data_IF_292468586639
#
_entry.id   IF_292468586639
#
_cell.length_a   1.000
_cell.length_b   1.000
_cell.length_c   1.000
_cell.angle_alpha   90.00
_cell.angle_beta   90.00
_cell.angle_gamma   90.00
#
_symmetry.space_group_name_H-M   'P 1'
#
loop_
_entity.id
_entity.type
_entity.pdbx_description
1 polymer ?
#
# COMPACT_ATOMS: atom_id res chain seq x y z
N UNK A 1 17.21 8.03 10.96
CA UNK A 1 16.25 7.30 9.79
C UNK A 1 16.12 6.37 11.12
N UNK A 2 13.84 5.86 11.09
CA UNK A 2 13.63 5.28 11.51
C UNK A 2 12.87 5.12 10.98
N UNK A 3 12.60 3.34 11.10
CA UNK A 3 11.22 2.46 10.55
C UNK A 3 9.94 2.69 10.94
N UNK A 4 8.77 2.16 10.97
CA UNK A 4 7.75 2.25 10.94
C UNK A 4 7.30 0.97 11.07
N UNK A 5 6.44 0.69 12.17
CA UNK A 5 5.31 -0.58 11.93
C UNK A 5 3.69 -0.21 11.49
N UNK A 6 3.06 -0.92 11.09
CA UNK A 6 1.53 -0.82 10.59
C UNK A 6 0.70 0.27 11.53
N UNK A 7 1.12 -0.22 12.94
CA UNK A 7 0.04 0.04 13.65
C UNK A 7 0.44 1.73 14.09
N UNK A 8 1.51 2.42 13.92
CA UNK A 8 1.64 3.56 14.09
C UNK A 8 0.98 4.26 13.02
N UNK A 9 0.80 4.15 11.45
CA UNK A 9 -0.03 4.72 10.80
C UNK A 9 -1.20 4.37 10.87
N UNK A 10 -1.79 3.01 11.15
CA UNK A 10 -3.18 3.08 11.31
C UNK A 10 -3.59 4.00 12.23
N UNK A 11 -2.95 4.24 13.45
CA UNK A 11 -3.42 5.45 14.83
C UNK A 11 -3.38 7.07 13.82
N UNK A 12 -2.80 7.27 12.78
CA UNK A 12 -2.69 8.01 12.39
C UNK A 12 -4.02 8.50 11.40
N UNK A 13 -3.89 7.38 10.50
CA UNK A 13 -5.12 7.42 9.72
C UNK A 13 -6.58 7.07 10.58
N UNK A 14 -6.68 6.08 11.43
CA UNK A 14 -7.90 6.30 12.20
C UNK A 14 -8.39 7.30 13.18
N UNK A 15 -7.51 6.96 13.99
CA UNK A 15 -7.53 8.24 15.35
C UNK A 15 -8.39 7.65 16.26
N UNK A 16 -8.52 6.40 16.41
CA UNK A 16 -9.05 5.73 17.13
C UNK A 16 -8.81 5.39 18.59
N UNK A 17 -7.70 5.24 19.08
CA UNK A 17 -6.91 5.52 19.76
C UNK A 17 -6.65 7.11 20.01
N UNK A 18 -6.74 7.93 20.47
CA UNK A 18 -6.56 9.66 20.30
C UNK A 18 -4.32 9.83 20.69
N UNK A 19 -4.32 8.92 21.88
CA UNK A 19 -3.00 9.03 22.97
C UNK A 19 -2.07 8.29 21.81
N UNK A 20 -2.22 7.34 21.34
CA UNK A 20 -1.40 6.87 20.38
C UNK A 20 -1.16 7.89 19.31
N UNK A 21 -2.27 7.64 18.59
CA UNK A 21 -2.16 9.17 17.38
C UNK A 21 -1.62 10.15 17.75
N UNK A 22 -1.68 10.89 18.73
CA UNK A 22 -0.80 11.73 19.01
C UNK A 22 0.78 11.28 19.01
N UNK A 23 0.73 10.30 20.01
CA UNK A 23 2.27 10.32 20.15
C UNK A 23 3.30 9.72 18.56
N UNK A 24 2.31 8.81 17.42
CA UNK A 24 2.35 8.54 16.42
C UNK A 24 2.86 9.88 15.64
N UNK A 25 1.99 10.95 14.89
CA UNK A 25 2.03 12.05 14.50
C UNK A 25 3.33 12.86 15.22
N UNK A 26 3.50 12.58 16.15
CA UNK A 26 4.69 13.28 16.85
C UNK A 26 6.52 12.55 16.25
N UNK A 27 6.32 11.02 16.49
CA UNK A 27 7.02 10.13 15.40
C UNK A 27 7.27 10.71 14.10
N UNK A 28 5.97 10.87 13.32
CA UNK A 28 6.24 11.59 11.67
C UNK A 28 6.60 13.00 11.59
N UNK A 29 6.16 13.63 12.33
CA UNK A 29 6.91 15.27 12.72
C UNK A 29 8.31 15.47 12.79
N UNK A 30 8.91 14.38 13.68
CA UNK A 30 10.45 14.44 14.08
C UNK A 30 11.44 14.11 13.34
N UNK A 31 11.18 12.67 12.99
CA UNK A 31 12.29 12.13 12.51
C UNK A 31 11.58 11.83 10.87
N UNK A 32 13.09 11.59 10.38
CA UNK A 32 13.17 10.68 8.35
C UNK A 32 12.12 9.43 8.90
N UNK A 33 11.50 8.87 8.22
CA UNK A 33 11.00 7.63 8.55
C UNK A 33 10.50 6.91 7.35
N UNK A 34 11.27 5.46 7.58
CA UNK A 34 11.28 4.72 6.64
C UNK A 34 10.03 3.59 6.53
N UNK A 35 9.49 3.53 5.43
CA UNK A 35 8.07 2.79 5.56
C UNK A 35 8.21 1.46 4.35
N UNK A 36 8.50 0.37 5.10
CA UNK A 36 8.24 -1.04 4.17
C UNK A 36 7.38 -1.37 3.48
N UNK A 37 7.40 -1.77 2.11
CA UNK A 37 6.20 -2.38 1.17
C UNK A 37 5.20 -3.13 2.06
N UNK A 38 5.79 -4.52 3.19
CA UNK A 38 5.12 -4.96 4.16
C UNK A 38 4.02 -4.19 4.77
N UNK A 39 4.47 -2.99 5.72
CA UNK A 39 3.95 -2.23 6.24
C UNK A 39 2.36 -1.57 5.26
N UNK A 40 2.80 -0.97 4.29
CA UNK A 40 1.59 -0.80 3.32
C UNK A 40 0.93 -1.97 2.99
N UNK A 41 0.97 -2.98 2.37
CA UNK A 41 0.49 -4.11 2.61
C UNK A 41 -0.93 -4.61 3.54
N UNK A 42 -0.17 -4.67 4.59
CA UNK A 42 -0.65 -4.95 5.89
C UNK A 42 -2.14 -3.63 6.20
N UNK A 43 -1.58 -2.44 6.13
CA UNK A 43 -2.02 -1.50 6.22
C UNK A 43 -3.31 -1.21 5.11
N UNK A 44 -3.36 -1.41 4.09
CA UNK A 44 -4.31 -1.46 3.27
C UNK A 44 -5.38 -2.73 3.37
N UNK A 45 -4.96 -4.01 4.20
CA UNK A 45 -6.21 -4.98 4.85
C UNK A 45 -6.24 -4.26 5.73
N UNK A 46 -5.89 -4.09 7.11
CA UNK A 46 -6.39 -3.65 8.18
C UNK A 46 -7.40 -2.53 8.02
N UNK A 47 -7.08 -1.43 6.82
CA UNK A 47 -8.52 -0.06 6.90
C UNK A 47 -9.16 -0.88 6.34
N UNK A 48 -9.26 -1.74 5.24
CA UNK A 48 -10.17 -2.63 4.46
C UNK A 48 -11.47 -3.27 5.09
N UNK A 49 -10.48 -4.69 6.24
CA UNK A 49 -11.45 -5.48 6.39
C UNK A 49 -11.57 -5.00 7.86
N UNK A 50 -10.68 -4.24 8.87
CA UNK A 50 -10.86 -3.78 10.50
C UNK A 50 -11.91 -2.52 10.36
N UNK A 51 -11.32 -1.64 9.89
CA UNK A 51 -12.04 0.00 9.62
C UNK A 51 -13.12 -0.22 8.99
N UNK A 52 -12.94 -1.24 7.87
CA UNK A 52 -14.17 -0.89 6.65
C UNK A 52 -14.12 0.43 5.79
N UNK A 53 -12.95 0.94 5.54
CA UNK A 53 -12.75 1.83 5.12
C UNK A 53 -13.22 2.03 3.39
N UNK A 54 -13.53 2.95 2.67
CA UNK A 54 -14.03 2.60 1.61
C UNK A 54 -12.52 2.68 0.78
N UNK A 55 -12.44 1.93 -0.27
CA UNK A 55 -11.27 2.58 -1.01
C UNK A 55 -10.68 3.88 -0.93
N UNK A 56 -11.38 5.14 -1.75
CA UNK A 56 -11.12 5.79 -2.31
C UNK A 56 -10.59 6.81 -0.55
N UNK A 57 -10.82 6.34 0.55
CA UNK A 57 -10.16 6.66 1.79
C UNK A 57 -8.77 6.40 1.99
N UNK A 58 -8.70 5.11 2.00
CA UNK A 58 -7.73 4.31 2.30
C UNK A 58 -6.52 4.92 0.98
N UNK A 59 -6.64 5.03 -0.10
CA UNK A 59 -6.27 5.95 -1.42
C UNK A 59 -5.23 6.85 -0.92
N UNK A 60 -6.48 8.06 -0.57
CA UNK A 60 -6.34 9.41 0.18
C UNK A 60 -5.23 9.32 1.10
N UNK A 61 -5.17 8.10 1.89
CA UNK A 61 -4.53 8.03 3.48
C UNK A 61 -2.31 7.56 3.21
N UNK A 62 -2.83 6.53 1.78
CA UNK A 62 -1.46 6.51 1.18
C UNK A 62 -0.99 7.68 0.47
N UNK A 63 -1.69 8.05 -0.64
CA UNK A 63 -0.86 9.21 -0.86
C UNK A 63 -0.44 10.52 0.08
N UNK A 64 -1.38 10.52 1.35
CA UNK A 64 -1.05 11.61 1.90
C UNK A 64 0.27 11.20 2.56
N UNK A 65 0.15 10.13 3.19
CA UNK A 65 1.63 9.32 3.51
C UNK A 65 2.48 9.35 3.07
N UNK A 66 2.82 9.19 1.49
CA UNK A 66 4.10 9.15 0.75
C UNK A 66 4.33 10.30 0.20
N UNK A 67 3.16 11.30 -0.04
CA UNK A 67 3.34 12.84 0.29
C UNK A 67 4.65 13.88 1.10
N UNK A 68 4.55 12.79 2.37
CA UNK A 68 5.74 13.71 3.39
C UNK A 68 6.69 13.70 2.97
N UNK A 69 7.39 15.04 2.86
CA UNK A 69 8.66 14.96 2.91
C UNK A 69 10.07 14.56 3.07
N UNK A 70 9.42 13.86 4.77
CA UNK A 70 10.68 13.41 5.30
C UNK A 70 10.38 11.33 5.53
N UNK A 71 9.23 10.92 4.68
CA UNK A 71 8.97 9.88 4.32
C UNK A 71 9.96 9.40 3.31
N UNK A 72 10.10 7.92 3.48
CA UNK A 72 11.03 7.43 2.39
C UNK A 72 9.97 5.42 2.50
N UNK A 73 9.55 5.24 1.14
CA UNK A 73 8.98 4.15 1.12
C UNK A 73 10.09 3.28 0.19
N UNK A 74 10.49 2.46 0.89
CA UNK A 74 10.67 0.61 0.17
C UNK A 74 10.38 0.65 -1.32
N UNK A 75 10.97 0.92 -2.25
CA UNK A 75 10.40 0.60 -4.15
C UNK A 75 9.43 1.80 -3.80
N UNK A 76 9.67 2.74 -3.64
CA UNK A 76 8.55 3.95 -4.20
C UNK A 76 7.60 3.74 -5.07
N UNK A 77 8.77 3.87 -6.35
CA UNK A 77 8.12 3.80 -7.46
C UNK A 77 7.12 2.48 -8.00
N UNK A 78 7.34 1.02 -7.35
CA UNK A 78 6.38 0.28 -7.33
C UNK A 78 5.07 0.45 -6.00
N UNK A 79 5.12 0.70 -4.84
CA UNK A 79 4.49 1.27 -4.04
C UNK A 79 3.21 2.38 -4.86
N UNK A 80 3.69 3.39 -5.52
CA UNK A 80 2.69 4.15 -6.44
C UNK A 80 2.19 3.33 -7.40
N UNK A 81 2.75 2.76 -8.39
CA UNK A 81 2.41 2.39 -9.29
C UNK A 81 1.42 0.92 -8.69
N UNK A 82 1.24 0.40 -7.38
CA UNK A 82 0.49 -0.20 -6.74
C UNK A 82 -0.81 0.47 -6.81
N UNK A 83 -1.04 1.67 -6.01
CA UNK A 83 -1.94 2.68 -5.64
C UNK A 83 -2.55 2.70 -7.11
N UNK A 84 -2.19 3.13 -8.35
CA UNK A 84 -2.88 3.30 -9.33
C UNK A 84 -3.79 1.87 -10.08
N UNK A 85 -2.81 1.09 -10.01
CA UNK A 85 -3.41 -0.68 -10.36
C UNK A 85 -5.10 -0.78 -8.96
N UNK A 86 -4.75 -0.65 -7.76
CA UNK A 86 -5.52 -0.77 -6.90
C UNK A 86 -6.16 0.09 -7.11
N UNK A 87 -6.62 1.76 -7.18
CA UNK A 87 -7.77 2.53 -7.89
C UNK A 87 -8.53 1.83 -8.97
N UNK A 88 -7.61 1.32 -10.14
CA UNK A 88 -8.13 1.01 -11.57
C UNK A 88 -8.83 -0.49 -11.67
N UNK A 89 -8.65 -1.13 -10.29
CA UNK A 89 -9.59 -2.28 -9.66
C UNK A 89 -8.89 -3.22 -9.37
N UNK A 90 -7.62 -3.53 -9.71
CA UNK A 90 -7.00 -4.72 -8.30
C UNK A 90 -7.02 -4.51 -7.53
N UNK A 91 -6.61 -5.62 -6.36
CA UNK A 91 -6.61 -5.68 -4.71
C UNK A 91 -4.74 -4.81 -4.53
N UNK A 92 -5.30 -4.40 -3.58
CA UNK A 92 -3.50 -3.91 -2.98
C UNK A 92 -2.49 -4.52 -3.37
N UNK A 93 -2.85 -5.95 -2.63
CA UNK A 93 -1.59 -7.35 -2.67
C UNK A 93 -1.38 -7.63 -3.80
N UNK A 94 -2.58 -7.89 -4.62
CA UNK A 94 -2.13 -8.28 -6.01
C UNK A 94 -1.34 -6.92 -7.10
N UNK A 95 -1.95 -6.00 -6.70
CA UNK A 95 -1.12 -4.63 -7.60
C UNK A 95 0.03 -4.59 -6.77
N UNK A 96 0.82 -4.95 -5.31
CA UNK A 96 1.61 -4.85 -5.10
C UNK A 96 2.66 -5.70 -5.18
N UNK A 97 2.16 -6.76 -5.92
CA UNK A 97 2.91 -8.42 -6.46
C UNK A 97 3.36 -7.86 -7.85
N UNK A 98 2.14 -7.54 -8.65
CA UNK A 98 2.49 -7.28 -9.81
C UNK A 98 3.36 -6.09 -9.98
N UNK A 99 3.61 -4.93 -9.26
CA UNK A 99 4.28 -4.28 -9.44
C UNK A 99 6.27 -4.63 -8.87
N UNK A 100 5.95 -5.34 -7.59
CA UNK A 100 6.97 -5.61 -7.57
C UNK A 100 7.70 -6.76 -8.53
N UNK A 101 7.05 -7.47 -9.14
CA UNK A 101 7.29 -8.53 -10.38
C UNK A 101 8.56 -8.02 -11.70
N UNK A 102 7.99 -6.44 -11.66
CA UNK A 102 8.81 -5.97 -12.87
C UNK A 102 9.87 -6.44 -13.79
N UNK A 103 11.46 -6.94 -12.67
CA UNK A 103 12.58 -7.83 -13.34
C UNK A 103 11.76 -8.36 -13.73
N UNK A 104 10.74 -9.40 -13.85
CA UNK A 104 10.23 -10.34 -14.47
C UNK A 104 10.10 -10.42 -15.57
N UNK A 105 9.96 -11.48 -17.04
CA UNK A 105 9.25 -11.41 -18.23
C UNK A 105 8.01 -11.43 -17.70
N UNK A 106 7.47 -12.26 -16.86
CA UNK A 106 5.88 -12.93 -16.33
C UNK A 106 5.69 -12.92 -15.28
N UNK A 107 4.55 -13.01 -14.74
CA UNK A 107 3.90 -13.47 -13.15
C UNK A 107 3.48 -14.60 -13.64
N UNK A 108 2.92 -16.07 -12.94
CA UNK A 108 2.65 -16.82 -13.27
C UNK A 108 1.60 -16.87 -11.80
N UNK A 109 0.37 -17.83 -12.11
CA UNK A 109 -0.49 -17.37 -10.79
C UNK A 109 -1.46 -18.92 -11.59
N UNK A 110 -2.26 -19.36 -10.04
CA UNK A 110 -3.44 -20.15 -10.00
C UNK A 110 -4.37 -19.48 -9.81
N UNK A 111 -4.15 -18.54 -9.93
CA UNK A 111 -5.47 -17.21 -9.53
C UNK A 111 -6.13 -16.41 -10.78
N UNK A 112 -7.27 -16.89 -11.40
CA UNK A 112 -7.96 -16.82 -12.82
C UNK A 112 -8.16 -14.94 -12.90
N UNK A 113 -8.79 -14.80 -11.74
CA UNK A 113 -9.33 -13.38 -11.31
C UNK A 113 -8.25 -12.27 -11.32
N UNK A 114 -7.40 -12.51 -11.08
CA UNK A 114 -5.97 -12.21 -11.02
C UNK A 114 -5.53 -11.85 -12.14
N UNK A 115 -5.30 -12.47 -13.06
CA UNK A 115 -5.00 -12.76 -14.25
C UNK A 115 -5.64 -12.28 -15.32
N UNK A 116 -7.37 -12.23 -15.16
CA UNK A 116 -8.20 -11.60 -15.99
C UNK A 116 -8.09 -10.11 -15.50
N UNK A 117 -7.94 -9.77 -14.46
CA UNK A 117 -8.32 -8.02 -13.77
C UNK A 117 -6.98 -7.06 -14.68
N UNK A 118 -5.65 -8.13 -14.04
CA UNK A 118 -4.74 -7.24 -14.90
C UNK A 118 -4.46 -7.20 -16.08
N UNK A 119 -5.27 -7.51 -17.22
CA UNK A 119 -5.35 -8.08 -18.59
C UNK A 119 -6.39 -6.64 -18.76
N UNK A 120 -7.25 -6.42 -18.20
CA UNK A 120 -7.92 -4.92 -18.12
C UNK A 120 -7.32 -3.49 -17.84
N UNK A 121 -6.30 -3.74 -16.85
CA UNK A 121 -5.59 -2.54 -16.85
C UNK A 121 -3.89 -2.82 -17.84
N UNK A 122 -3.88 -3.02 -18.60
CA UNK A 122 -3.17 -3.66 -20.05
C UNK A 122 -1.95 -4.25 -19.44
N UNK A 123 -1.73 -4.94 -18.51
CA UNK A 123 -0.93 -5.61 -17.99
C UNK A 123 -0.85 -7.25 -18.36
N UNK A 124 -0.40 -7.53 -19.42
CA UNK A 124 -0.31 -8.90 -20.41
C UNK A 124 0.06 -9.94 -19.88
N UNK A 125 1.63 -9.51 -18.75
CA UNK A 125 2.53 -10.20 -18.04
C UNK A 125 1.86 -10.94 -17.19
N UNK A 126 0.63 -11.48 -17.04
CA UNK A 126 0.17 -12.08 -16.42
C UNK A 126 -0.32 -13.53 -16.87
N UNK A 127 -0.29 -14.71 -16.89
CA UNK A 127 -0.84 -15.89 -17.01
C UNK A 127 -1.57 -16.65 -15.91
N UNK A 128 -2.30 -17.52 -16.26
CA UNK A 128 -2.55 -18.84 -15.49
C UNK A 128 -2.07 -20.19 -15.85
N UNK A 129 -1.61 -20.38 -14.81
CA UNK A 129 -0.68 -21.81 -14.84
C UNK A 129 -1.41 -23.08 -14.27
#
# INVERSE_FOLDING_TARGET
>A
MISVDTNILIRIVTNDDPRQAKRAANVLAKDRVFIAKTVFLEMEWILRRAYLLEKKVILKAFRNILGLMNVEAEDELRVVQALEWYETGLDFADALHLASSGNASQLVTFDKEFAKKSKKINRTRVSVV
#
